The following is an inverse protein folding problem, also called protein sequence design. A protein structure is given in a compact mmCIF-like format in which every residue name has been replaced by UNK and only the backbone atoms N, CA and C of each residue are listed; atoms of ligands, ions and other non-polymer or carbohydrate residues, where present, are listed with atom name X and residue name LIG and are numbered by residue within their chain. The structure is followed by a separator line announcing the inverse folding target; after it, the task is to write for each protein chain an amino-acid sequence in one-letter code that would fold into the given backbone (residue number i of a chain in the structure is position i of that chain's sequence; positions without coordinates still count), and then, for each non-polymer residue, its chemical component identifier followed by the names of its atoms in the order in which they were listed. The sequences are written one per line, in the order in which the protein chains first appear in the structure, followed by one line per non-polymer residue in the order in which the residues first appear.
data_IF_348923462966
#
_entry.id   IF_348923462966
#
_cell.length_a   1.000
_cell.length_b   1.000
_cell.length_c   1.000
_cell.angle_alpha   90.00
_cell.angle_beta   90.00
_cell.angle_gamma   90.00
#
_symmetry.space_group_name_H-M   'P 1'
#
loop_
_entity.id
_entity.type
_entity.pdbx_description
1 polymer ?
#
# COMPACT_ATOMS: atom_id res chain seq x y z
N UNK A 1 3.79 40.79 9.94
CA UNK A 1 3.86 39.61 10.87
C UNK A 1 2.60 38.40 10.69
N UNK A 2 1.31 38.62 11.04
CA UNK A 2 0.69 37.64 11.58
C UNK A 2 -0.19 37.33 9.58
N UNK A 3 0.07 37.83 8.42
CA UNK A 3 -0.16 37.19 7.13
C UNK A 3 1.13 35.99 6.94
N UNK A 4 2.43 36.36 7.34
CA UNK A 4 3.22 35.54 6.66
C UNK A 4 3.21 34.12 7.46
N UNK A 5 2.68 33.89 8.54
CA UNK A 5 2.15 33.18 9.47
C UNK A 5 1.25 32.05 8.72
N UNK A 6 0.18 32.93 8.28
CA UNK A 6 -0.62 32.13 7.52
C UNK A 6 -0.34 31.94 6.57
N UNK A 7 0.57 32.07 5.50
CA UNK A 7 0.50 31.96 3.96
C UNK A 7 1.69 30.93 4.11
N UNK A 8 2.52 30.31 5.42
CA UNK A 8 3.67 29.52 5.12
C UNK A 8 3.01 28.59 6.09
N UNK A 9 1.74 28.60 6.87
CA UNK A 9 0.92 27.29 7.15
C UNK A 9 -0.06 26.75 6.06
N UNK A 10 -0.74 27.70 4.95
CA UNK A 10 -1.50 27.16 3.78
C UNK A 10 -0.25 26.08 3.04
N UNK A 11 0.68 26.58 2.99
CA UNK A 11 1.70 26.12 1.95
C UNK A 11 2.51 25.02 2.84
N UNK A 12 2.46 24.18 3.87
CA UNK A 12 2.82 23.42 4.89
C UNK A 12 1.28 22.24 4.31
N UNK A 13 0.20 22.99 4.49
CA UNK A 13 -0.69 22.17 4.70
C UNK A 13 -1.33 21.56 3.24
N UNK A 14 -0.61 22.26 2.26
CA UNK A 14 -0.50 22.00 0.87
C UNK A 14 0.45 20.94 0.76
N UNK A 15 1.57 21.02 1.39
CA UNK A 15 2.59 19.91 1.00
C UNK A 15 2.15 18.43 1.39
N UNK A 16 1.19 18.71 2.54
CA UNK A 16 0.73 16.77 3.66
C UNK A 16 -0.35 16.51 2.65
N UNK A 17 -1.64 17.30 1.81
CA UNK A 17 -1.91 16.78 1.14
C UNK A 17 -2.12 16.62 -0.06
N UNK A 18 -3.12 16.22 -0.68
CA UNK A 18 -3.31 15.81 -2.48
C UNK A 18 -3.70 17.17 -2.92
N UNK A 19 -3.28 17.28 -4.03
CA UNK A 19 -3.96 18.40 -5.23
C UNK A 19 -4.58 17.51 -5.94
N UNK A 20 -4.83 18.50 -6.65
CA UNK A 20 -5.64 17.83 -8.07
C UNK A 20 -4.38 17.46 -9.36
N UNK A 21 -3.04 17.88 -8.56
CA UNK A 21 -2.32 17.42 -10.31
C UNK A 21 -0.80 16.67 -9.13
N UNK A 22 -0.80 16.74 -7.86
CA UNK A 22 0.24 16.03 -6.95
C UNK A 22 -0.32 15.11 -5.99
N UNK A 23 0.76 14.44 -5.39
CA UNK A 23 0.25 13.55 -4.33
C UNK A 23 0.91 13.92 -2.99
N UNK A 24 -0.27 14.31 -2.14
CA UNK A 24 0.40 15.11 -0.79
C UNK A 24 2.27 14.02 -0.20
N UNK A 25 2.66 14.43 0.30
CA UNK A 25 3.81 14.16 1.76
C UNK A 25 3.05 12.96 2.28
N UNK A 26 2.25 12.83 3.39
CA UNK A 26 1.42 11.32 3.62
C UNK A 26 0.85 10.45 3.39
N UNK A 27 0.59 10.64 1.81
CA UNK A 27 -0.05 9.66 0.87
C UNK A 27 1.44 9.10 0.39
N UNK A 28 2.46 9.64 0.18
CA UNK A 28 3.16 9.17 -0.42
C UNK A 28 4.14 8.38 0.69
N UNK A 29 4.38 8.58 1.92
CA UNK A 29 5.10 7.89 2.27
C UNK A 29 4.04 6.84 3.49
N UNK A 30 2.99 7.15 3.13
CA UNK A 30 2.24 5.81 3.93
C UNK A 30 2.29 4.52 2.58
N UNK A 31 2.18 5.28 1.47
CA UNK A 31 2.25 4.20 0.03
C UNK A 31 3.92 3.22 0.64
N UNK A 32 4.97 3.85 0.44
CA UNK A 32 5.95 3.26 0.41
C UNK A 32 6.59 2.28 1.56
N UNK A 33 5.76 2.80 2.79
CA UNK A 33 6.07 2.10 4.27
C UNK A 33 5.28 0.68 3.99
N UNK A 34 3.92 0.74 3.47
CA UNK A 34 3.21 -0.29 3.23
C UNK A 34 3.63 -1.12 1.88
N UNK A 35 3.95 -0.35 1.47
CA UNK A 35 5.39 -1.57 0.02
C UNK A 35 6.00 -2.13 0.64
N UNK A 36 7.05 -1.72 1.18
CA UNK A 36 8.13 -2.06 2.12
C UNK A 36 7.71 -3.26 3.45
N UNK A 37 6.51 -2.89 4.09
CA UNK A 37 6.18 -4.03 4.70
C UNK A 37 5.69 -4.82 4.74
N UNK A 38 5.11 -4.88 3.29
CA UNK A 38 4.13 -5.81 2.48
C UNK A 38 5.33 -6.91 1.97
N UNK A 39 6.42 -6.23 1.20
CA UNK A 39 7.62 -7.40 0.76
C UNK A 39 8.23 -7.84 1.88
N UNK A 40 8.01 -7.11 3.02
CA UNK A 40 9.01 -7.93 4.23
C UNK A 40 8.43 -9.31 4.69
N UNK A 41 6.64 -8.90 5.09
CA UNK A 41 5.53 -9.72 5.42
C UNK A 41 5.58 -10.86 4.45
N UNK A 42 6.02 -11.26 3.36
CA UNK A 42 5.99 -12.07 2.66
C UNK A 42 7.28 -12.40 2.87
N UNK A 43 8.33 -11.81 2.50
CA UNK A 43 9.65 -12.81 2.77
C UNK A 43 9.81 -13.23 4.18
N UNK A 44 9.21 -12.52 5.37
CA UNK A 44 8.92 -13.15 6.54
C UNK A 44 8.20 -14.60 6.28
N UNK A 45 7.42 -14.18 6.12
CA UNK A 45 6.62 -15.30 5.46
C UNK A 45 7.18 -16.56 5.16
N UNK A 46 7.53 -16.72 4.44
CA UNK A 46 7.98 -17.56 3.50
C UNK A 46 9.55 -17.72 4.33
N UNK A 47 10.26 -17.19 4.88
CA UNK A 47 11.33 -17.53 5.48
C UNK A 47 10.48 -18.38 6.68
N UNK A 48 9.67 -17.93 7.67
CA UNK A 48 9.35 -18.75 8.83
C UNK A 48 8.76 -20.11 8.68
N UNK A 49 7.59 -20.47 7.19
CA UNK A 49 7.29 -21.41 6.67
C UNK A 49 8.92 -22.83 6.66
N UNK A 50 9.78 -22.39 6.84
CA UNK A 50 10.69 -23.53 6.23
C UNK A 50 11.72 -23.67 7.47
N UNK A 51 11.21 -23.11 8.90
CA UNK A 51 12.04 -23.21 9.77
C UNK A 51 11.96 -24.47 10.65
N UNK A 52 12.39 -25.24 11.19
CA UNK A 52 12.70 -26.40 12.01
C UNK A 52 12.56 -26.01 13.53
N UNK A 53 11.85 -26.93 14.13
CA UNK A 53 11.51 -26.38 15.66
C UNK A 53 12.80 -26.02 16.42
N UNK A 54 14.14 -26.52 16.44
CA UNK A 54 14.96 -25.99 17.17
C UNK A 54 15.86 -25.17 16.47
N UNK A 55 15.38 -24.34 15.64
CA UNK A 55 15.76 -22.91 14.82
C UNK A 55 15.23 -21.36 15.87
N UNK A 56 16.52 -21.14 16.24
CA UNK A 56 16.23 -19.59 17.22
C UNK A 56 14.87 -18.84 16.72
N UNK A 57 14.55 -18.68 15.52
CA UNK A 57 13.76 -18.19 14.77
C UNK A 57 12.01 -18.78 14.66
N UNK A 58 11.93 -19.99 14.91
CA UNK A 58 10.77 -21.14 15.22
C UNK A 58 9.65 -20.03 15.63
N UNK A 59 9.90 -19.61 16.83
CA UNK A 59 8.82 -18.83 17.39
C UNK A 59 9.08 -17.22 17.20
N UNK A 60 9.71 -16.79 17.61
CA UNK A 60 10.12 -15.50 17.32
C UNK A 60 9.77 -15.06 15.52
N UNK A 61 9.94 -15.96 14.39
CA UNK A 61 9.06 -15.18 13.31
C UNK A 61 7.81 -14.98 13.22
N UNK A 62 7.24 -16.11 13.25
CA UNK A 62 5.63 -16.04 13.64
C UNK A 62 5.02 -15.02 14.60
N UNK A 63 5.50 -14.48 15.86
CA UNK A 63 5.30 -13.45 16.38
C UNK A 63 5.36 -12.19 15.90
N UNK A 64 6.54 -12.06 15.29
CA UNK A 64 6.95 -10.56 14.38
C UNK A 64 6.42 -10.74 13.44
N UNK A 65 5.60 -11.53 12.69
CA UNK A 65 4.60 -11.65 11.40
C UNK A 65 3.56 -11.16 11.42
N UNK A 66 3.07 -11.64 12.81
CA UNK A 66 1.46 -11.25 13.34
C UNK A 66 1.86 -9.69 13.95
N UNK A 67 2.52 -9.16 14.72
CA UNK A 67 2.67 -8.11 15.31
C UNK A 67 2.94 -7.30 13.76
N UNK A 68 3.07 -7.11 12.96
CA UNK A 68 3.67 -6.55 11.89
C UNK A 68 2.59 -7.07 10.87
N UNK A 69 1.44 -7.95 10.56
CA UNK A 69 0.06 -7.92 10.29
C UNK A 69 -0.93 -7.34 10.58
N UNK A 70 -0.59 -6.88 12.12
CA UNK A 70 -1.68 -6.52 12.79
C UNK A 70 -1.27 -5.00 12.53
N UNK A 71 0.13 -4.05 12.71
CA UNK A 71 0.56 -2.93 11.74
C UNK A 71 -0.29 -2.85 10.74
N UNK A 72 0.24 -3.70 9.55
CA UNK A 72 -0.27 -3.30 8.52
C UNK A 72 -1.64 -3.22 8.42
N UNK A 73 -2.53 -3.96 8.71
CA UNK A 73 -4.43 -3.79 9.13
C UNK A 73 -4.18 -2.14 9.06
N UNK A 74 -3.72 -2.00 10.32
CA UNK A 74 -3.75 -0.60 11.03
C UNK A 74 -3.36 0.34 9.73
N UNK A 75 -2.14 0.76 8.91
CA UNK A 75 -2.01 1.11 8.21
C UNK A 75 -3.08 1.19 6.77
N UNK A 76 -3.41 0.15 6.57
CA UNK A 76 -4.32 -0.10 5.30
C UNK A 76 -5.94 0.90 5.74
N UNK A 77 -5.95 0.66 6.99
CA UNK A 77 -7.28 1.48 7.81
C UNK A 77 -7.14 3.07 7.28
N UNK A 78 -5.94 3.25 8.14
CA UNK A 78 -5.53 5.18 7.92
C UNK A 78 -5.29 5.48 6.53
N UNK A 79 -4.92 4.70 5.55
CA UNK A 79 -4.47 4.85 4.10
C UNK A 79 -5.78 4.79 3.23
N UNK A 80 -6.89 3.93 3.39
CA UNK A 80 -8.24 3.89 3.46
C UNK A 80 -8.71 5.53 3.79
N UNK A 81 -9.11 5.71 4.87
CA UNK A 81 -9.36 7.00 5.70
C UNK A 81 -8.77 7.91 5.05
N UNK A 82 -7.51 8.27 4.57
CA UNK A 82 -6.91 9.22 4.27
C UNK A 82 -7.02 9.64 2.76
N UNK A 83 -7.52 8.48 2.15
CA UNK A 83 -7.86 8.46 0.98
C UNK A 83 -9.02 8.82 0.44
N UNK A 84 -10.08 8.70 1.65
CA UNK A 84 -11.64 9.19 1.26
C UNK A 84 -11.58 10.83 2.28
N UNK A 85 -10.64 11.55 2.32
CA UNK A 85 -10.73 12.66 2.99
C UNK A 85 -9.73 13.31 2.02
N UNK A 86 -9.02 13.00 1.06
CA UNK A 86 -8.30 13.65 0.16
C UNK A 86 -8.29 13.77 -1.06
N UNK A 87 -8.74 14.65 -1.87
CA UNK A 87 -8.71 14.15 -3.59
C UNK A 87 -7.76 13.68 -4.34
N UNK A 88 -8.09 13.02 -4.80
CA UNK A 88 -7.60 12.03 -6.02
C UNK A 88 -7.20 12.51 -7.24
N UNK A 89 -5.53 12.55 -7.26
CA UNK A 89 -4.75 13.54 -8.42
C UNK A 89 -5.31 13.22 -9.76
N UNK A 90 -5.49 14.26 -10.67
CA UNK A 90 -5.72 13.78 -11.71
C UNK A 90 -5.24 12.64 -12.63
N UNK A 91 -5.56 11.47 -13.58
CA UNK A 91 -4.81 11.01 -14.11
C UNK A 91 -3.74 11.60 -15.30
N UNK A 92 -2.38 11.65 -15.68
CA UNK A 92 -1.55 11.95 -16.51
C UNK A 92 -1.23 11.28 -17.69
N UNK A 93 -1.46 11.92 -18.74
CA UNK A 93 -1.04 11.42 -20.23
C UNK A 93 -2.08 11.39 -20.94
N UNK A 94 -2.34 10.57 -21.87
CA UNK A 94 -3.35 10.15 -23.20
C UNK A 94 -4.09 8.62 -22.90
N UNK A 95 -4.12 8.54 -21.81
CA UNK A 95 -4.28 6.57 -21.92
C UNK A 95 -5.96 6.56 -22.15
N UNK A 96 -6.39 5.68 -22.73
CA UNK A 96 -7.88 5.46 -23.01
C UNK A 96 -8.54 4.73 -21.42
N UNK A 97 -9.83 5.72 -21.39
CA UNK A 97 -10.41 5.07 -20.57
C UNK A 97 -10.70 4.02 -19.66
N UNK A 98 -10.29 3.16 -20.58
CA UNK A 98 -10.35 1.81 -20.01
C UNK A 98 -8.93 1.37 -19.18
N UNK A 99 -8.29 1.37 -19.57
CA UNK A 99 -6.88 2.12 -18.65
C UNK A 99 -6.92 2.40 -17.25
N UNK A 100 -7.00 3.58 -17.18
CA UNK A 100 -7.84 4.01 -15.70
C UNK A 100 -8.71 3.31 -14.98
N UNK A 101 -9.91 2.78 -15.83
CA UNK A 101 -10.62 1.79 -15.10
C UNK A 101 -9.91 -0.05 -14.84
N UNK A 102 -9.23 -0.13 -15.07
CA UNK A 102 -8.02 -1.05 -14.91
C UNK A 102 -7.11 -0.87 -13.67
N UNK A 103 -6.31 -0.21 -13.63
CA UNK A 103 -5.93 0.82 -13.03
C UNK A 103 -6.75 0.91 -11.65
N UNK A 104 -7.94 1.38 -11.72
CA UNK A 104 -8.67 1.44 -10.30
C UNK A 104 -9.19 0.24 -9.57
N UNK A 105 -9.53 -0.85 -10.77
CA UNK A 105 -9.84 -2.34 -10.53
C UNK A 105 -8.45 -3.03 -9.87
N UNK A 106 -7.24 -3.04 -9.96
CA UNK A 106 -6.03 -3.31 -9.78
C UNK A 106 -5.79 -3.09 -8.21
N UNK A 107 -5.97 -1.50 -8.21
CA UNK A 107 -5.68 -0.79 -6.39
C UNK A 107 -6.90 -1.01 -5.82
N UNK A 108 -7.74 -1.70 -6.16
CA UNK A 108 -8.84 -2.22 -5.62
C UNK A 108 -9.26 -3.41 -5.04
N UNK A 109 -8.61 -4.33 -5.72
CA UNK A 109 -7.75 -5.67 -5.91
C UNK A 109 -6.87 -5.63 -4.44
N UNK A 110 -5.89 -5.07 -4.86
CA UNK A 110 -4.97 -5.24 -3.74
C UNK A 110 -5.52 -4.84 -2.55
N UNK A 111 -6.60 -3.72 -2.24
CA UNK A 111 -6.86 -3.43 -0.69
C UNK A 111 -7.70 -4.53 -0.28
N UNK A 112 -8.59 -5.42 -0.81
CA UNK A 112 -8.89 -5.83 -0.94
C UNK A 112 -8.73 -7.09 -0.28
N UNK A 113 -7.12 -7.98 -0.92
CA UNK A 113 -6.77 -8.84 -1.26
C UNK A 113 -5.31 -8.49 0.13
N UNK A 114 -5.30 -7.51 0.82
CA UNK A 114 -4.87 -7.23 2.06
C UNK A 114 -5.76 -6.77 2.94
N UNK A 115 -7.25 -7.24 3.28
CA UNK A 115 -7.95 -7.21 3.81
C UNK A 115 -7.86 -8.94 4.31
N UNK A 116 -8.46 -9.44 3.29
CA UNK A 116 -8.60 -10.63 3.34
C UNK A 116 -7.76 -11.51 3.74
N UNK A 117 -5.79 -10.93 4.04
CA UNK A 117 -4.93 -11.53 4.32
C UNK A 117 -4.73 -11.46 5.53
N UNK A 118 -5.53 -10.34 6.13
CA UNK A 118 -5.19 -9.83 7.60
C UNK A 118 -5.98 -10.56 8.03
N UNK A 119 -7.50 -10.80 7.71
CA UNK A 119 -8.84 -11.67 8.26
C UNK A 119 -8.22 -13.49 8.22
N UNK A 120 -7.57 -13.86 7.43
CA UNK A 120 -7.36 -15.45 7.58
C UNK A 120 -5.90 -15.64 8.54
N UNK A 121 -4.93 -14.52 8.13
CA UNK A 121 -4.14 -14.37 9.19
C UNK A 121 -4.17 -14.12 11.17
N UNK A 122 -5.65 -13.28 10.90
CA UNK A 122 -5.91 -13.68 12.27
C UNK A 122 -6.76 -14.67 12.23
N UNK A 123 -7.69 -15.25 11.72
CA UNK A 123 -7.78 -16.65 11.97
C UNK A 123 -7.31 -17.92 12.31
N UNK A 124 -6.28 -18.15 11.87
CA UNK A 124 -5.10 -18.32 12.40
C UNK A 124 -4.33 -18.49 13.26
N UNK A 125 -3.96 -17.27 14.20
CA UNK A 125 -3.49 -17.06 15.18
C UNK A 125 -4.25 -16.93 16.18
N UNK A 126 -5.57 -17.04 16.21
CA UNK A 126 -6.92 -17.23 17.15
C UNK A 126 -7.29 -18.26 17.42
N UNK A 127 -6.89 -19.54 16.05
CA UNK A 127 -7.74 -20.87 15.82
C UNK A 127 -8.05 -21.73 17.66
N UNK A 128 -6.89 -21.25 18.22
CA UNK A 128 -7.21 -21.80 19.56
C UNK A 128 -7.41 -21.16 20.83
N UNK A 129 -8.47 -20.40 20.58
CA UNK A 129 -9.03 -19.37 21.30
C UNK A 129 -8.20 -18.35 22.27
N UNK A 130 -6.86 -17.94 21.48
CA UNK A 130 -6.06 -16.95 22.43
C UNK A 130 -5.85 -15.72 21.60
N UNK A 131 -5.58 -14.87 22.19
CA UNK A 131 -5.35 -13.66 21.21
C UNK A 131 -4.16 -13.46 21.01
N UNK A 132 -3.89 -12.63 19.92
CA UNK A 132 -2.39 -12.23 19.57
C UNK A 132 -2.26 -11.16 20.14
N UNK A 133 -0.59 -11.69 20.91
CA UNK A 133 0.52 -10.35 21.84
C UNK A 133 0.69 -9.34 19.90
N UNK A 134 0.96 -7.87 20.44
CA UNK A 134 1.14 -7.35 19.03
C UNK A 134 2.26 -6.50 19.82
N UNK A 135 3.31 -6.66 19.53
CA UNK A 135 4.88 -6.32 20.23
C UNK A 135 5.11 -6.25 22.21
N UNK A 136 4.03 -7.26 22.28
CA UNK A 136 4.37 -7.13 23.51
C UNK A 136 3.29 -6.30 24.35
N UNK A 137 3.31 -5.11 23.56
CA UNK A 137 2.32 -4.40 24.21
C UNK A 137 1.01 -4.25 24.60
N UNK A 138 0.02 -4.99 24.14
CA UNK A 138 -1.48 -5.27 23.87
C UNK A 138 -1.60 -6.65 23.31
N UNK A 139 -2.80 -7.35 23.80
CA UNK A 139 -3.30 -8.62 23.18
C UNK A 139 -4.34 -8.40 22.71
N UNK A 140 -4.28 -8.62 21.28
CA UNK A 140 -5.77 -7.97 20.10
C UNK A 140 -7.02 -9.80 20.69
N UNK A 141 -7.61 -9.80 20.89
CA UNK A 141 -8.40 -10.53 21.42
C UNK A 141 -8.96 -11.44 20.54
N UNK A 142 -9.32 -13.50 21.02
CA UNK A 142 -10.19 -13.86 20.15
C UNK A 142 -11.34 -13.73 19.80
N UNK A 143 -12.16 -13.31 18.93
CA UNK A 143 -13.58 -12.73 18.93
C UNK A 143 -14.42 -14.35 18.68
N UNK A 144 -13.86 -15.13 18.23
CA UNK A 144 -14.07 -16.70 17.64
C UNK A 144 -13.75 -17.38 18.87
N UNK A 145 -14.72 -18.84 19.08
CA UNK A 145 -14.44 -19.99 20.21
C UNK A 145 -13.36 -20.38 18.84
N UNK A 146 -13.02 -21.58 19.88
CA UNK A 146 -12.30 -22.26 18.91
C UNK A 146 -12.44 -23.59 18.04
N UNK A 147 -11.94 -23.54 16.91
CA UNK A 147 -12.90 -24.52 15.50
C UNK A 147 -11.78 -25.38 15.08
N UNK A 148 -12.18 -26.68 15.19
CA UNK A 148 -11.42 -27.77 14.85
C UNK A 148 -10.97 -27.72 12.96
N UNK A 149 -9.81 -27.81 12.59
CA UNK A 149 -9.05 -27.30 11.23
C UNK A 149 -8.91 -26.00 10.95
N UNK A 150 -9.62 -24.92 12.05
CA UNK A 150 -9.49 -23.54 11.43
C UNK A 150 -8.08 -22.82 11.10
N UNK A 151 -6.71 -23.11 11.48
CA UNK A 151 -5.83 -22.94 11.40
C UNK A 151 -5.23 -23.02 10.25
N UNK A 152 -5.26 -24.51 9.65
CA UNK A 152 -4.53 -25.56 8.37
C UNK A 152 -5.55 -24.76 7.46
N UNK A 153 -6.90 -24.50 7.65
CA UNK A 153 -7.97 -23.83 6.41
C UNK A 153 -7.09 -22.55 6.42
N UNK A 154 -7.15 -21.93 7.17
CA UNK A 154 -6.97 -20.67 7.15
C UNK A 154 -5.72 -20.02 6.55
N UNK A 155 -4.45 -20.95 7.00
CA UNK A 155 -3.35 -21.03 6.30
C UNK A 155 -3.07 -21.48 5.06
N UNK A 156 -3.85 -21.95 4.19
CA UNK A 156 -3.95 -22.58 3.19
C UNK A 156 -4.76 -20.78 2.40
N UNK A 157 -5.79 -20.78 2.39
CA UNK A 157 -6.21 -19.47 2.08
C UNK A 157 -5.01 -18.24 2.21
N UNK A 158 -4.57 -18.15 3.44
CA UNK A 158 -3.43 -17.11 3.54
C UNK A 158 -2.58 -16.86 2.80
N UNK A 159 -1.97 -18.26 2.14
CA UNK A 159 -0.78 -18.11 1.78
C UNK A 159 -1.07 -18.01 0.08
N UNK A 160 -2.35 -18.35 -0.45
CA UNK A 160 -2.40 -18.34 -1.63
C UNK A 160 -2.87 -16.85 -2.05
N UNK A 161 -3.30 -16.33 -1.31
CA UNK A 161 -3.76 -14.88 -1.76
C UNK A 161 -2.69 -14.23 -1.34
N UNK A 162 -1.33 -14.19 -0.25
CA UNK A 162 -0.39 -13.73 -0.50
C UNK A 162 0.45 -14.09 -1.88
N UNK A 163 0.32 -15.20 -2.17
CA UNK A 163 1.02 -15.15 -3.67
C UNK A 163 0.32 -14.75 -4.89
N UNK A 164 -0.86 -14.11 -5.00
CA UNK A 164 -1.84 -13.81 -5.65
C UNK A 164 -1.61 -12.04 -5.23
N UNK A 165 -1.66 -12.03 -4.16
CA UNK A 165 -1.42 -10.04 -3.84
C UNK A 165 0.35 -10.08 -4.37
N UNK A 166 1.26 -11.14 -4.53
CA UNK A 166 2.15 -10.40 -4.60
C UNK A 166 2.68 -10.89 -6.49
N UNK A 167 1.88 -11.30 -6.95
CA UNK A 167 1.82 -11.70 -8.54
C UNK A 167 0.83 -9.93 -8.96
N UNK A 168 0.13 -9.57 -8.03
CA UNK A 168 -0.65 -8.23 -8.38
C UNK A 168 0.31 -7.41 -7.80
N UNK A 169 1.38 -6.92 -7.12
CA UNK A 169 2.25 -5.97 -6.62
C UNK A 169 3.27 -5.71 -7.92
N UNK A 170 3.87 -6.97 -8.27
CA UNK A 170 5.01 -7.43 -9.20
C UNK A 170 3.90 -6.74 -10.57
N UNK A 171 3.16 -6.84 -10.85
CA UNK A 171 2.53 -6.26 -11.97
C UNK A 171 2.27 -4.81 -11.82
N UNK A 172 1.43 -4.61 -10.76
CA UNK A 172 1.41 -3.04 -10.54
C UNK A 172 2.87 -2.31 -10.77
N UNK A 173 3.66 -2.65 -9.98
CA UNK A 173 5.49 -1.96 -10.33
C UNK A 173 5.72 -1.74 -11.84
N UNK A 174 5.53 -3.31 -12.47
CA UNK A 174 5.70 -3.24 -13.87
C UNK A 174 5.03 -2.12 -14.86
N UNK A 175 3.93 -1.81 -14.59
CA UNK A 175 2.71 -0.64 -15.17
C UNK A 175 3.49 0.58 -14.87
N UNK A 176 3.65 0.94 -13.48
CA UNK A 176 4.61 2.14 -12.99
C UNK A 176 5.84 2.10 -13.97
N UNK A 177 6.79 1.18 -13.97
CA UNK A 177 8.28 1.21 -14.73
C UNK A 177 8.03 1.73 -16.14
N UNK A 178 6.86 0.91 -16.48
CA UNK A 178 6.12 1.11 -18.06
C UNK A 178 5.39 2.72 -18.28
N UNK A 179 5.18 2.84 -17.37
CA UNK A 179 4.76 4.65 -17.76
C UNK A 179 5.74 5.11 -17.46
N UNK A 180 6.95 5.01 -16.96
CA UNK A 180 7.91 5.90 -16.14
C UNK A 180 8.95 6.06 -17.79
N UNK A 181 9.10 4.85 -18.21
CA UNK A 181 10.12 4.21 -19.56
C UNK A 181 9.82 4.51 -20.38
N UNK A 182 8.27 3.97 -20.92
CA UNK A 182 8.53 3.56 -21.91
C UNK A 182 6.61 4.78 -22.56
N UNK A 183 6.06 5.25 -21.80
CA UNK A 183 5.30 6.40 -21.78
C UNK A 183 5.69 7.60 -21.45
N UNK A 184 6.85 7.87 -20.82
CA UNK A 184 7.71 8.84 -20.44
C UNK A 184 6.53 10.01 -19.66
N UNK A 185 5.84 9.64 -18.64
CA UNK A 185 4.82 10.26 -17.85
C UNK A 185 5.03 10.42 -16.63
N UNK A 186 4.92 11.02 -15.51
CA UNK A 186 5.25 11.34 -14.34
C UNK A 186 4.31 10.69 -13.43
N UNK A 187 3.94 9.54 -13.51
CA UNK A 187 3.37 8.70 -12.88
C UNK A 187 4.02 8.25 -11.57
N UNK A 188 4.95 7.56 -12.21
CA UNK A 188 5.86 7.20 -11.40
C UNK A 188 6.87 8.36 -10.08
N UNK A 189 7.26 9.61 -11.15
CA UNK A 189 7.69 10.62 -9.99
C UNK A 189 7.04 11.41 -8.94
N UNK A 190 5.77 11.48 -9.44
CA UNK A 190 4.56 11.82 -8.71
C UNK A 190 4.62 10.99 -6.95
N UNK A 191 4.66 9.83 -7.64
CA UNK A 191 4.74 8.67 -6.23
C UNK A 191 6.48 9.24 -5.44
N UNK A 192 7.17 9.54 -6.19
CA UNK A 192 8.50 9.99 -5.53
C UNK A 192 9.00 11.24 -5.09
N UNK A 193 7.36 11.85 -5.07
CA UNK A 193 7.58 13.04 -4.17
C UNK A 193 8.11 14.55 -5.68
N UNK A 194 7.94 14.41 -6.65
CA UNK A 194 8.32 15.51 -7.59
C UNK A 194 7.30 15.36 -8.49
N UNK A 195 7.03 16.99 -8.15
CA UNK A 195 6.19 17.11 -8.65
C UNK A 195 6.10 17.17 -10.70
N UNK A 196 5.03 17.12 -11.34
CA UNK A 196 4.23 16.70 -12.75
C UNK A 196 5.76 18.15 -13.65
N UNK A 197 5.63 19.08 -12.91
CA UNK A 197 5.81 20.23 -13.62
C UNK A 197 7.34 20.53 -13.91
N UNK A 198 8.12 19.61 -13.10
CA UNK A 198 9.21 19.90 -12.83
C UNK A 198 10.34 19.03 -13.77
N UNK A 199 9.80 18.75 -14.19
CA UNK A 199 10.46 17.15 -15.12
C UNK A 199 10.33 17.89 -16.59
N UNK A 200 11.25 18.65 -17.00
CA UNK A 200 11.29 19.81 -18.65
C UNK A 200 11.10 18.52 -19.75
N UNK A 201 11.00 16.61 -19.22
CA UNK A 201 11.06 15.91 -19.88
C UNK A 201 9.86 15.58 -20.79
N UNK A 202 8.63 16.75 -19.66
CA UNK A 202 7.15 16.06 -20.18
C UNK A 202 6.37 17.27 -20.47
N UNK A 203 7.52 18.37 -20.78
CA UNK A 203 6.97 19.41 -21.65
C UNK A 203 6.79 19.53 -23.04
N UNK A 204 6.53 18.38 -23.85
CA UNK A 204 6.12 18.22 -24.86
C UNK A 204 4.51 18.67 -25.25
N UNK A 205 4.18 19.74 -25.76
CA UNK A 205 2.94 20.04 -26.56
C UNK A 205 2.02 20.77 -25.94
N UNK A 206 2.54 22.40 -25.84
CA UNK A 206 1.40 23.42 -25.43
C UNK A 206 1.80 24.65 -26.45
N UNK A 207 3.08 24.30 -26.76
CA UNK A 207 3.43 25.80 -27.88
C UNK A 207 3.11 25.87 -29.03
N UNK A 208 2.50 24.21 -30.13
CA UNK A 208 2.34 24.40 -31.26
C UNK A 208 0.80 25.17 -31.93
N UNK A 209 0.40 25.63 -30.87
CA UNK A 209 -1.26 26.38 -31.58
C UNK A 209 -1.13 27.87 -31.24
N UNK A 210 -0.29 28.48 -31.19
CA UNK A 210 -0.32 29.91 -31.36
C UNK A 210 0.90 30.22 -32.55
N UNK A 211 1.01 29.94 -33.70
CA UNK A 211 1.81 30.38 -34.78
C UNK A 211 0.67 29.99 -36.04
N UNK A 212 -0.08 30.17 -36.40
CA UNK A 212 -1.72 30.10 -37.52
C UNK A 212 -3.01 30.34 -36.92
N UNK A 213 -2.27 32.06 -37.07
CA UNK A 213 -3.37 32.86 -36.91
C UNK A 213 -2.94 34.08 -37.60
#
# INVERSE_FOLDING_TARGET
MPLERVAKGEDRIMFLRNTESNYGAVTIVIHWLMALLIIGLFALGLYMTGLDYYHPWYKKGPDLHRSLGVLMLLMLLLRLLWRSLNPIPRPLGRDPAWMHRVAAAVHGAIYLLLLAIAVSGYLISTADGRGIPVFDLFILPAMLPPVEQMADRAGLVHQWLAYILMGLVALHALAALKHHFIDHDATLMRMLGRPAAMDGRFDIDTNTSKEMT
#
